data_IF_163605968181
#
_entry.id   IF_163605968181
#
_cell.length_a   1.000
_cell.length_b   1.000
_cell.length_c   1.000
_cell.angle_alpha   90.00
_cell.angle_beta   90.00
_cell.angle_gamma   90.00
#
_symmetry.space_group_name_H-M   'P 1'
#
loop_
_entity.id
_entity.type
_entity.pdbx_description
1 polymer ?
#
# COMPACT_ATOMS: atom_id res chain seq x y z
N UNK A 1 -16.37 -28.38 5.29
CA UNK A 1 -14.98 -28.02 3.96
C UNK A 1 -14.96 -26.34 4.80
N UNK A 2 -15.16 -25.39 5.42
CA UNK A 2 -15.08 -24.13 5.72
C UNK A 2 -13.49 -23.69 6.57
N UNK A 3 -13.07 -24.74 7.20
CA UNK A 3 -11.89 -24.59 8.22
C UNK A 3 -10.49 -24.75 7.86
N UNK A 4 -10.50 -25.64 6.72
CA UNK A 4 -9.19 -25.52 6.28
C UNK A 4 -8.81 -24.12 5.06
N UNK A 5 -9.60 -23.90 4.83
CA UNK A 5 -9.10 -22.68 3.53
C UNK A 5 -8.20 -21.27 4.80
N UNK A 6 -9.24 -21.34 5.79
CA UNK A 6 -8.37 -19.98 6.48
C UNK A 6 -7.08 -20.20 7.46
N UNK A 7 -6.37 -21.64 7.62
CA UNK A 7 -4.97 -21.85 8.26
C UNK A 7 -3.88 -21.14 7.25
N UNK A 8 -4.31 -21.84 5.81
CA UNK A 8 -3.03 -21.70 4.53
C UNK A 8 -2.93 -20.04 4.49
N UNK A 9 -3.99 -18.88 4.55
CA UNK A 9 -3.60 -17.64 4.56
C UNK A 9 -2.97 -16.70 5.59
N UNK A 10 -3.27 -17.38 6.63
CA UNK A 10 -2.41 -16.41 7.42
C UNK A 10 -0.99 -17.18 7.66
N UNK A 11 -0.47 -18.51 7.41
CA UNK A 11 1.10 -18.57 6.98
C UNK A 11 1.67 -18.27 6.18
N UNK A 12 0.62 -17.97 5.02
CA UNK A 12 1.57 -17.23 3.86
C UNK A 12 2.09 -15.88 4.19
N UNK A 13 1.16 -15.07 4.64
CA UNK A 13 1.20 -13.68 4.99
C UNK A 13 2.00 -13.65 5.78
N UNK A 14 2.10 -14.19 7.00
CA UNK A 14 2.94 -14.49 7.99
C UNK A 14 4.33 -14.83 7.53
N UNK A 15 4.38 -15.51 7.04
CA UNK A 15 5.86 -15.97 6.24
C UNK A 15 6.79 -15.27 5.12
N UNK A 16 5.93 -14.17 5.05
CA UNK A 16 6.33 -13.03 3.78
C UNK A 16 6.65 -11.82 4.93
N UNK A 17 5.90 -11.76 5.76
CA UNK A 17 6.14 -11.22 6.92
C UNK A 17 7.49 -11.45 8.09
N UNK A 18 7.58 -12.42 8.32
CA UNK A 18 8.95 -13.04 8.65
C UNK A 18 9.88 -12.94 8.33
N UNK A 19 10.05 -13.14 6.50
CA UNK A 19 11.35 -12.99 5.66
C UNK A 19 11.74 -11.23 6.00
N UNK A 20 10.54 -10.60 5.90
CA UNK A 20 11.41 -8.97 6.59
C UNK A 20 11.43 -8.73 7.88
N UNK A 21 11.41 -9.96 8.90
CA UNK A 21 11.87 -9.77 10.32
C UNK A 21 12.98 -10.74 10.78
N UNK A 22 13.10 -11.58 9.88
CA UNK A 22 14.55 -12.52 9.88
C UNK A 22 15.63 -11.83 10.13
N UNK A 23 15.91 -10.79 9.30
CA UNK A 23 17.36 -9.56 9.79
C UNK A 23 17.24 -9.46 10.95
N UNK A 24 16.54 -9.05 12.13
CA UNK A 24 16.47 -8.56 13.37
C UNK A 24 16.69 -8.99 14.75
N UNK A 25 16.54 -10.37 14.87
CA UNK A 25 17.12 -10.86 15.89
C UNK A 25 17.93 -12.09 16.02
N UNK A 26 19.45 -11.60 16.17
CA UNK A 26 20.16 -12.53 16.73
C UNK A 26 21.34 -11.86 17.44
N UNK A 27 21.54 -11.90 18.12
CA UNK A 27 22.24 -11.52 19.79
C UNK A 27 22.73 -12.26 20.89
N UNK A 28 23.61 -12.70 20.46
CA UNK A 28 24.72 -13.63 21.59
C UNK A 28 24.43 -14.89 22.23
N UNK A 29 25.20 -16.05 22.03
CA UNK A 29 25.97 -16.96 22.62
C UNK A 29 26.92 -17.64 21.93
N UNK A 30 28.43 -17.56 22.40
CA UNK A 30 29.44 -18.29 21.57
C UNK A 30 29.04 -19.80 21.90
N UNK A 31 28.84 -20.55 21.37
CA UNK A 31 28.82 -22.25 21.48
C UNK A 31 29.74 -22.62 20.90
N UNK A 32 30.98 -23.04 21.34
CA UNK A 32 31.99 -24.10 20.53
C UNK A 32 31.18 -25.35 19.81
N UNK A 33 31.39 -25.37 19.11
CA UNK A 33 30.85 -26.07 17.65
C UNK A 33 31.35 -27.13 17.46
N UNK A 34 31.82 -28.44 17.69
CA UNK A 34 32.97 -29.21 17.56
C UNK A 34 32.84 -29.34 15.87
N UNK A 35 33.71 -28.49 14.96
CA UNK A 35 33.51 -29.00 13.83
C UNK A 35 33.99 -30.22 13.29
N UNK A 36 32.97 -31.06 12.66
CA UNK A 36 33.03 -32.43 12.35
C UNK A 36 33.69 -32.20 11.36
N UNK A 37 35.16 -32.53 11.17
CA UNK A 37 35.63 -32.72 9.90
C UNK A 37 35.40 -34.10 9.52
N UNK A 38 34.41 -34.19 8.53
CA UNK A 38 34.19 -35.49 7.83
C UNK A 38 35.63 -35.56 7.24
N UNK A 39 36.74 -36.72 7.95
CA UNK A 39 37.71 -37.31 7.10
C UNK A 39 37.52 -38.42 5.59
N UNK A 40 37.89 -37.72 4.78
CA UNK A 40 37.78 -38.16 3.68
C UNK A 40 38.58 -39.20 3.72
N UNK A 41 38.25 -40.55 4.24
CA UNK A 41 38.66 -41.87 3.89
C UNK A 41 38.87 -42.44 2.70
N UNK A 42 39.99 -42.16 2.18
CA UNK A 42 39.77 -42.97 0.53
C UNK A 42 39.55 -42.74 -0.82
N UNK A 43 40.37 -41.96 -1.52
CA UNK A 43 39.90 -42.06 -3.40
C UNK A 43 38.72 -42.20 -4.04
N UNK A 44 37.57 -41.33 -3.25
CA UNK A 44 36.39 -40.77 -4.11
C UNK A 44 36.04 -39.40 -4.05
N UNK A 45 35.94 -38.65 -4.93
CA UNK A 45 35.24 -37.92 -4.60
C UNK A 45 34.00 -37.93 -4.40
N UNK A 46 33.14 -37.62 -3.61
CA UNK A 46 32.08 -37.65 -2.59
C UNK A 46 31.31 -36.96 -3.97
N UNK A 47 30.75 -37.56 -4.70
CA UNK A 47 30.05 -36.76 -5.89
C UNK A 47 28.20 -36.55 -4.66
N UNK A 48 27.87 -35.36 -4.96
CA UNK A 48 26.56 -35.30 -4.19
C UNK A 48 25.74 -35.82 -4.91
N UNK A 49 24.77 -36.02 -4.52
CA UNK A 49 23.76 -36.95 -4.82
C UNK A 49 22.83 -35.78 -5.62
N UNK A 50 22.27 -36.18 -6.71
CA UNK A 50 20.98 -35.67 -7.19
C UNK A 50 19.59 -35.99 -6.58
N UNK A 51 18.85 -34.98 -6.24
CA UNK A 51 17.12 -35.11 -5.84
C UNK A 51 16.38 -34.87 -6.33
N UNK A 52 16.42 -34.16 -7.63
CA UNK A 52 15.80 -34.28 -8.86
C UNK A 52 16.61 -33.63 -10.21
N UNK A 53 15.87 -34.54 -11.25
CA UNK A 53 16.38 -33.55 -12.17
C UNK A 53 14.88 -32.77 -12.76
N UNK A 54 15.53 -31.12 -13.25
CA UNK A 54 14.58 -29.98 -13.50
C UNK A 54 15.00 -29.63 -15.09
N UNK A 55 14.38 -30.26 -16.24
CA UNK A 55 14.73 -30.03 -17.57
C UNK A 55 16.24 -30.09 -17.59
N UNK A 56 17.06 -29.16 -17.84
CA UNK A 56 18.22 -29.32 -18.18
C UNK A 56 19.52 -28.93 -17.32
N UNK A 57 18.75 -29.19 -16.12
CA UNK A 57 19.28 -28.84 -14.53
C UNK A 57 18.82 -29.97 -13.50
N UNK A 58 19.59 -29.82 -12.34
CA UNK A 58 19.02 -30.61 -11.16
C UNK A 58 19.35 -29.91 -10.13
N UNK A 59 18.42 -30.20 -8.99
CA UNK A 59 18.67 -29.88 -7.69
C UNK A 59 19.25 -31.04 -6.70
N UNK A 60 20.03 -30.73 -6.12
CA UNK A 60 21.26 -31.40 -5.32
C UNK A 60 20.27 -32.37 -3.75
N UNK A 61 21.25 -33.17 -3.42
CA UNK A 61 20.50 -34.10 -2.50
C UNK A 61 21.63 -32.66 -0.86
N UNK A 62 22.55 -32.16 -1.17
CA UNK A 62 22.90 -31.14 -0.32
C UNK A 62 22.02 -29.90 0.19
N UNK A 63 21.36 -29.15 -1.39
CA UNK A 63 20.14 -28.18 -1.55
C UNK A 63 19.37 -28.53 -0.68
N UNK A 64 18.80 -29.49 -1.07
CA UNK A 64 17.99 -30.03 0.10
C UNK A 64 17.92 -30.14 1.60
N UNK A 65 19.14 -31.04 2.32
CA UNK A 65 19.33 -31.22 3.49
C UNK A 65 20.05 -29.93 3.80
N UNK A 66 20.66 -28.87 3.60
CA UNK A 66 20.86 -27.72 3.68
C UNK A 66 19.64 -26.69 4.49
N UNK A 67 18.65 -26.50 3.31
CA UNK A 67 17.20 -25.86 3.38
C UNK A 67 16.40 -26.39 4.70
N UNK A 68 16.42 -28.06 4.76
CA UNK A 68 15.54 -28.88 5.66
C UNK A 68 16.74 -28.57 7.49
N UNK A 69 17.74 -28.31 7.04
CA UNK A 69 18.54 -27.97 8.59
C UNK A 69 18.21 -27.00 9.22
N UNK A 70 18.11 -25.70 8.38
CA UNK A 70 17.83 -24.26 8.48
C UNK A 70 16.65 -23.94 8.35
N UNK A 71 15.54 -24.70 8.26
CA UNK A 71 14.04 -24.83 9.13
C UNK A 71 13.92 -25.55 10.05
N UNK A 72 14.45 -26.46 10.68
CA UNK A 72 14.44 -27.22 11.53
C UNK A 72 15.30 -26.54 12.76
N UNK A 73 16.26 -25.76 12.76
CA UNK A 73 16.57 -24.38 13.40
C UNK A 73 15.63 -23.45 13.71
N UNK A 74 14.85 -22.82 12.37
CA UNK A 74 14.30 -21.44 12.59
C UNK A 74 12.74 -22.49 13.76
N UNK A 75 12.29 -23.56 13.74
CA UNK A 75 10.88 -24.01 14.36
C UNK A 75 11.32 -24.52 15.94
N UNK A 76 13.05 -25.02 16.19
CA UNK A 76 13.15 -24.98 17.47
C UNK A 76 13.68 -23.61 17.97
N UNK A 77 14.07 -22.40 17.50
CA UNK A 77 13.80 -21.41 17.76
C UNK A 77 12.71 -20.57 18.34
N UNK A 78 11.68 -20.98 17.83
CA UNK A 78 10.18 -20.56 17.77
C UNK A 78 9.31 -21.51 18.45
N UNK A 79 10.01 -22.44 19.51
CA UNK A 79 9.51 -23.36 20.06
C UNK A 79 7.96 -23.95 19.07
N UNK A 80 8.11 -24.30 17.86
CA UNK A 80 7.05 -25.08 17.17
C UNK A 80 7.04 -25.98 17.08
N UNK A 81 5.98 -26.39 16.38
CA UNK A 81 5.64 -27.91 16.51
C UNK A 81 6.52 -28.57 15.10
N UNK A 82 7.41 -29.62 15.59
CA UNK A 82 8.27 -29.88 13.84
C UNK A 82 7.12 -31.19 13.20
N UNK A 83 6.87 -30.59 11.93
CA UNK A 83 6.26 -31.48 10.98
C UNK A 83 7.39 -32.74 11.16
N UNK A 84 6.85 -33.76 10.67
CA UNK A 84 7.99 -35.22 10.20
C UNK A 84 8.49 -35.00 9.09
N UNK A 85 9.85 -35.43 9.15
CA UNK A 85 10.84 -34.57 8.33
C UNK A 85 11.27 -35.46 7.05
N UNK A 86 10.34 -36.52 6.95
CA UNK A 86 10.09 -36.82 5.30
C UNK A 86 9.02 -35.68 4.55
N UNK A 87 8.35 -35.22 5.28
CA UNK A 87 7.27 -34.30 4.86
C UNK A 87 7.98 -32.87 4.43
N UNK A 88 8.86 -32.36 5.35
CA UNK A 88 9.62 -31.40 5.27
C UNK A 88 10.40 -31.37 4.27
N UNK A 89 11.14 -32.79 4.02
CA UNK A 89 12.26 -33.05 2.65
C UNK A 89 11.90 -32.71 1.42
N UNK A 90 10.39 -33.53 1.48
CA UNK A 90 9.33 -33.10 0.25
C UNK A 90 8.85 -31.85 -0.23
N UNK A 91 8.44 -31.04 1.02
CA UNK A 91 7.92 -29.76 0.97
C UNK A 91 9.33 -29.01 0.36
N UNK A 92 10.43 -28.88 0.70
CA UNK A 92 11.70 -28.44 0.55
C UNK A 92 12.04 -28.53 -0.67
N UNK A 93 11.91 -29.89 -1.15
CA UNK A 93 12.35 -30.32 -2.67
C UNK A 93 11.31 -29.93 -3.30
N UNK A 94 10.61 -29.78 -3.10
CA UNK A 94 9.32 -29.12 -4.20
C UNK A 94 9.23 -27.65 -4.72
N UNK A 95 9.95 -27.02 -3.16
CA UNK A 95 10.34 -25.82 -3.71
C UNK A 95 11.31 -25.58 -4.62
N UNK A 96 12.33 -26.20 -4.29
CA UNK A 96 14.04 -25.90 -5.36
C UNK A 96 13.78 -26.72 -6.66
N UNK A 97 12.59 -27.36 -6.57
CA UNK A 97 12.33 -27.69 -8.30
C UNK A 97 11.69 -26.70 -8.73
N UNK A 98 10.66 -25.72 -7.48
CA UNK A 98 9.68 -24.72 -8.78
C UNK A 98 11.12 -23.44 -9.06
N UNK A 99 11.43 -23.53 -7.89
CA UNK A 99 12.90 -22.39 -7.88
C UNK A 99 13.41 -22.34 -9.13
N UNK A 100 14.37 -23.62 -9.50
CA UNK A 100 15.09 -24.10 -10.37
C UNK A 100 14.35 -23.89 -11.88
N UNK A 101 13.02 -24.24 -11.89
CA UNK A 101 12.23 -23.98 -12.70
C UNK A 101 12.14 -22.38 -13.29
N UNK A 102 11.67 -21.45 -11.94
CA UNK A 102 11.80 -20.23 -12.58
C UNK A 102 13.07 -19.50 -12.63
N UNK A 103 14.30 -19.98 -11.98
CA UNK A 103 15.53 -19.52 -12.19
C UNK A 103 15.99 -19.57 -14.37
N UNK A 104 15.55 -20.87 -14.99
CA UNK A 104 15.31 -21.12 -15.89
C UNK A 104 14.95 -20.24 -16.91
N UNK A 105 13.30 -19.92 -16.26
CA UNK A 105 12.35 -19.17 -16.91
C UNK A 105 12.94 -18.22 -17.67
N UNK A 106 13.72 -17.13 -15.98
CA UNK A 106 14.35 -15.81 -16.00
C UNK A 106 15.47 -15.90 -17.31
N UNK A 107 16.53 -17.00 -17.45
CA UNK A 107 17.52 -17.37 -17.95
C UNK A 107 17.16 -17.00 -19.33
N UNK A 108 15.95 -17.66 -19.89
CA UNK A 108 15.33 -17.70 -20.86
C UNK A 108 14.69 -16.80 -21.82
N UNK A 109 14.43 -15.41 -20.51
CA UNK A 109 14.05 -14.00 -20.71
C UNK A 109 15.47 -12.99 -20.83
N UNK A 110 16.40 -13.19 -20.36
CA UNK A 110 17.66 -12.52 -20.32
C UNK A 110 17.53 -11.48 -19.13
N UNK A 111 16.67 -12.18 -18.31
CA UNK A 111 16.72 -11.69 -16.74
C UNK A 111 18.30 -11.56 -16.24
N UNK A 112 19.06 -10.80 -16.45
CA UNK A 112 20.52 -10.76 -15.73
C UNK A 112 20.52 -9.78 -14.76
N UNK A 113 20.79 -10.11 -13.43
CA UNK A 113 21.14 -8.78 -12.45
C UNK A 113 22.54 -8.70 -12.67
N UNK A 114 23.11 -7.60 -13.11
CA UNK A 114 24.43 -6.67 -13.07
C UNK A 114 24.91 -6.34 -11.81
N UNK A 115 26.16 -6.64 -11.79
CA UNK A 115 27.21 -6.77 -9.97
C UNK A 115 26.77 -5.28 -9.95
N UNK A 116 26.55 -3.73 -10.49
CA UNK A 116 26.36 -2.99 -10.19
C UNK A 116 24.97 -3.22 -9.34
N UNK A 117 23.89 -3.50 -9.76
CA UNK A 117 22.26 -3.28 -9.32
C UNK A 117 22.91 -4.50 -8.30
N UNK A 118 23.30 -5.50 -7.97
CA UNK A 118 23.12 -6.48 -6.81
C UNK A 118 23.70 -5.67 -5.60
N UNK A 119 25.42 -5.10 -6.07
CA UNK A 119 25.86 -3.92 -5.02
C UNK A 119 24.72 -3.12 -4.41
N UNK A 120 24.05 -2.43 -5.03
CA UNK A 120 23.12 -1.30 -4.71
C UNK A 120 22.17 -2.16 -3.92
N UNK A 121 21.68 -3.05 -4.04
CA UNK A 121 20.87 -3.87 -3.33
C UNK A 121 21.44 -4.36 -1.85
N UNK A 122 22.76 -4.79 -2.12
CA UNK A 122 23.36 -4.96 -0.64
C UNK A 122 23.54 -4.38 -0.06
N UNK A 123 24.22 -2.98 -0.60
CA UNK A 123 24.19 -2.09 0.15
C UNK A 123 22.48 -0.92 0.92
N UNK A 124 21.30 -1.37 0.34
CA UNK A 124 20.34 -1.44 0.57
C UNK A 124 19.99 -2.07 2.08
N UNK A 125 20.06 -3.63 2.26
CA UNK A 125 19.84 -4.18 3.03
C UNK A 125 20.78 -3.75 4.15
N UNK A 126 22.31 -3.36 4.15
CA UNK A 126 23.69 -2.60 4.96
C UNK A 126 22.95 -1.67 5.99
N UNK A 127 22.44 -0.56 4.86
CA UNK A 127 21.95 0.71 5.06
C UNK A 127 20.51 0.62 6.20
N UNK A 128 19.66 -0.29 6.01
CA UNK A 128 19.03 -1.06 6.25
C UNK A 128 19.21 -1.70 8.07
N UNK A 129 20.08 -2.08 7.72
CA UNK A 129 20.59 -2.98 9.17
C UNK A 129 21.64 -2.23 10.06
N UNK A 130 21.72 -0.42 9.52
CA UNK A 130 22.64 0.39 10.06
C UNK A 130 24.19 -0.16 10.28
N UNK A 131 24.53 -0.50 8.91
CA UNK A 131 25.84 -1.29 8.85
C UNK A 131 26.35 -0.61 7.35
N UNK A 132 27.66 0.06 7.22
CA UNK A 132 28.02 -0.11 5.93
C UNK A 132 28.35 -1.10 4.85
N UNK A 133 27.81 -0.92 3.27
CA UNK A 133 28.55 -1.41 2.58
C UNK A 133 30.01 -2.57 3.04
N UNK A 134 30.97 -1.65 3.21
CA UNK A 134 32.01 -2.27 3.18
C UNK A 134 32.40 -3.73 5.02
N UNK A 135 31.51 -2.68 6.33
CA UNK A 135 31.06 -3.74 7.21
C UNK A 135 30.26 -5.09 6.82
N UNK A 136 29.96 -5.04 5.99
CA UNK A 136 28.52 -6.01 5.46
C UNK A 136 29.22 -7.30 5.91
N UNK A 137 30.22 -7.67 4.92
CA UNK A 137 30.78 -9.13 4.84
C UNK A 137 31.29 -9.70 6.57
N UNK A 138 31.77 -8.54 7.33
CA UNK A 138 32.18 -9.12 8.72
C UNK A 138 30.73 -9.11 9.68
N UNK A 139 30.01 -8.62 9.23
CA UNK A 139 28.87 -8.81 10.65
C UNK A 139 28.03 -10.30 9.69
N UNK A 140 28.19 -10.51 8.57
CA UNK A 140 27.69 -11.99 8.08
C UNK A 140 28.58 -13.32 8.42
N UNK A 141 29.71 -12.69 8.40
CA UNK A 141 30.74 -13.89 9.06
C UNK A 141 30.60 -13.94 10.57
N UNK A 142 29.80 -12.94 11.09
CA UNK A 142 30.10 -12.96 12.63
C UNK A 142 28.34 -13.84 13.15
N UNK A 143 27.66 -13.75 12.26
CA UNK A 143 26.71 -15.21 12.19
C UNK A 143 26.79 -15.74 11.58
N UNK A 144 28.08 -16.56 11.28
CA UNK A 144 27.75 -17.78 10.68
C UNK A 144 27.58 -18.00 9.13
N UNK A 145 27.41 -16.54 8.59
CA UNK A 145 26.60 -16.78 6.74
C UNK A 145 27.82 -16.23 6.14
N UNK A 146 27.70 -17.18 5.28
CA UNK A 146 29.62 -16.94 4.20
C UNK A 146 28.50 -15.63 2.63
N UNK A 147 29.15 -14.79 3.24
CA UNK A 147 29.27 -13.78 1.79
C UNK A 147 28.96 -14.10 0.16
N UNK A 148 29.57 -15.12 -0.29
CA UNK A 148 29.27 -15.19 -1.70
C UNK A 148 28.53 -16.20 -1.73
N UNK A 149 27.78 -17.22 -0.51
CA UNK A 149 26.28 -17.48 -0.53
C UNK A 149 25.47 -16.68 -0.65
N UNK A 150 25.79 -15.37 0.19
CA UNK A 150 24.23 -14.33 0.43
C UNK A 150 24.40 -13.51 -0.51
N UNK A 151 25.46 -13.52 -1.52
CA UNK A 151 25.56 -12.32 -2.41
C UNK A 151 24.51 -13.61 -3.60
N UNK A 152 24.71 -14.79 -3.48
CA UNK A 152 24.67 -15.42 -5.21
C UNK A 152 22.80 -15.29 -4.60
N UNK A 153 21.93 -16.09 -3.52
CA UNK A 153 20.71 -16.00 -3.02
C UNK A 153 20.40 -15.17 -3.29
N UNK A 154 20.91 -13.54 -2.81
CA UNK A 154 20.21 -12.15 -3.01
C UNK A 154 20.17 -12.31 -4.71
N UNK A 155 20.74 -12.34 -5.29
CA UNK A 155 20.99 -11.99 -7.13
C UNK A 155 20.07 -12.96 -7.39
N UNK A 156 19.68 -14.31 -7.30
CA UNK A 156 18.71 -15.26 -7.44
C UNK A 156 17.48 -14.78 -6.92
N UNK A 157 17.09 -13.93 -5.58
CA UNK A 157 15.45 -13.85 -5.05
C UNK A 157 15.22 -12.23 -6.18
N UNK A 158 16.44 -11.49 -6.50
CA UNK A 158 16.18 -10.13 -7.42
C UNK A 158 16.12 -10.74 -8.37
N UNK A 159 16.59 -11.69 -8.78
CA UNK A 159 16.28 -12.42 -10.61
C UNK A 159 14.38 -12.80 -10.53
N UNK A 160 14.29 -13.57 -9.12
CA UNK A 160 12.91 -14.26 -9.08
C UNK A 160 12.27 -13.17 -9.03
N UNK A 161 12.33 -12.28 -8.34
CA UNK A 161 11.11 -10.54 -7.94
C UNK A 161 10.97 -10.42 -9.96
N UNK A 162 11.77 -9.93 -10.29
CA UNK A 162 11.47 -9.40 -11.87
C UNK A 162 11.16 -10.46 -12.63
N UNK A 163 11.32 -11.42 -12.59
CA UNK A 163 10.22 -12.84 -13.68
C UNK A 163 9.06 -12.84 -13.01
N UNK A 164 8.58 -12.42 -11.83
CA UNK A 164 7.27 -12.37 -11.21
C UNK A 164 6.45 -10.87 -11.53
N UNK A 165 7.67 -10.18 -11.26
CA UNK A 165 6.97 -8.70 -12.16
C UNK A 165 6.50 -8.60 -13.26
N UNK A 166 7.79 -9.10 -14.43
CA UNK A 166 7.11 -9.84 -15.69
C UNK A 166 5.91 -9.97 -16.25
N UNK A 167 5.87 -11.54 -15.42
CA UNK A 167 5.31 -12.23 -16.36
C UNK A 167 3.83 -12.34 -15.15
N UNK A 168 3.37 -11.93 -14.32
CA UNK A 168 2.60 -12.13 -12.94
C UNK A 168 2.02 -11.20 -12.71
N UNK A 169 2.45 -9.91 -12.74
CA UNK A 169 1.91 -8.58 -12.27
C UNK A 169 1.53 -8.21 -13.42
N UNK A 170 2.13 -8.20 -14.56
CA UNK A 170 1.37 -7.50 -15.78
C UNK A 170 0.01 -8.05 -16.30
N UNK A 171 -0.34 -9.14 -15.81
CA UNK A 171 -1.47 -9.59 -16.21
C UNK A 171 -2.90 -9.21 -15.24
N UNK A 172 -2.15 -8.74 -14.47
CA UNK A 172 -3.08 -8.45 -12.99
C UNK A 172 -3.64 -6.97 -13.33
N UNK A 173 -5.16 -6.96 -13.50
CA UNK A 173 -6.02 -5.52 -13.73
C UNK A 173 -7.23 -5.55 -12.52
N UNK A 174 -7.31 -4.30 -12.19
CA UNK A 174 -8.53 -4.01 -11.16
C UNK A 174 -9.66 -3.47 -12.33
N UNK A 175 -10.74 -3.80 -11.97
CA UNK A 175 -11.79 -3.26 -12.88
C UNK A 175 -12.34 -2.22 -11.88
N UNK A 176 -12.98 -1.63 -12.88
CA UNK A 176 -14.11 -0.34 -11.81
C UNK A 176 -14.73 -0.74 -10.80
N UNK A 177 -15.74 -1.90 -11.37
CA UNK A 177 -16.79 -3.05 -10.49
C UNK A 177 -15.89 -3.37 -9.11
N UNK A 178 -14.97 -4.02 -9.69
CA UNK A 178 -14.10 -4.62 -8.55
C UNK A 178 -14.11 -3.36 -7.68
N UNK A 179 -13.36 -2.21 -7.76
CA UNK A 179 -12.59 -1.23 -6.59
C UNK A 179 -14.15 -0.47 -6.39
N UNK A 180 -15.19 -0.78 -6.79
CA UNK A 180 -16.25 -0.02 -6.51
C UNK A 180 -16.79 -0.87 -5.28
N UNK A 181 -16.68 -2.34 -5.49
CA UNK A 181 -17.20 -3.73 -4.57
C UNK A 181 -16.70 -3.45 -3.05
N UNK A 182 -15.40 -3.56 -3.41
CA UNK A 182 -14.10 -3.34 -2.22
C UNK A 182 -13.86 -2.17 -1.41
N UNK A 183 -14.03 -0.86 -1.84
CA UNK A 183 -14.82 0.60 -1.32
C UNK A 183 -15.60 0.39 -0.54
N UNK A 184 -17.06 0.08 -1.11
CA UNK A 184 -18.46 -0.43 0.04
C UNK A 184 -17.88 -1.14 1.19
N UNK A 185 -17.53 -2.34 0.94
CA UNK A 185 -16.66 -3.06 1.98
C UNK A 185 -16.02 -2.47 2.77
N UNK A 186 -14.90 -1.94 2.38
CA UNK A 186 -14.02 -0.98 3.41
C UNK A 186 -15.01 -0.09 4.21
N UNK A 187 -15.90 1.01 3.30
CA UNK A 187 -16.54 1.62 4.21
C UNK A 187 -17.33 1.18 5.15
N UNK A 188 -17.97 -0.37 4.68
CA UNK A 188 -18.62 -0.87 6.01
C UNK A 188 -17.52 -1.26 7.29
N UNK A 189 -16.78 -1.36 7.09
CA UNK A 189 -15.68 -1.77 8.15
C UNK A 189 -14.88 -0.47 8.82
N UNK A 190 -14.63 0.71 8.26
CA UNK A 190 -14.07 1.86 8.67
C UNK A 190 -15.27 2.40 10.07
N UNK A 191 -16.74 2.55 9.30
CA UNK A 191 -17.69 2.86 9.91
C UNK A 191 -17.70 2.15 11.72
N UNK A 192 -17.21 1.05 11.78
CA UNK A 192 -17.12 -0.16 12.63
C UNK A 192 -16.07 0.27 13.81
N UNK A 193 -15.01 1.43 13.21
CA UNK A 193 -14.12 1.89 13.83
C UNK A 193 -14.15 3.17 14.41
N UNK A 194 -15.49 3.43 13.64
CA UNK A 194 -15.47 5.45 14.17
C UNK A 194 -16.33 5.37 15.29
N UNK A 195 -15.96 6.63 16.33
CA UNK A 195 -16.71 6.80 17.18
C UNK A 195 -17.96 7.73 16.58
N UNK A 196 -19.36 7.77 17.45
CA UNK A 196 -20.16 8.15 17.00
C UNK A 196 -20.88 9.29 17.95
N UNK A 197 -21.04 10.33 17.85
CA UNK A 197 -22.19 11.01 18.61
C UNK A 197 -23.14 11.06 18.09
N UNK A 198 -24.63 10.40 18.62
CA UNK A 198 -25.60 10.48 17.54
C UNK A 198 -26.94 11.06 18.88
N UNK A 199 -27.62 11.38 18.48
CA UNK A 199 -29.05 11.30 19.26
C UNK A 199 -30.12 10.50 18.51
N UNK A 200 -31.57 10.42 18.96
CA UNK A 200 -32.36 9.26 18.63
C UNK A 200 -33.31 9.17 19.06
N UNK A 201 -34.64 9.41 18.03
CA UNK A 201 -35.90 9.50 18.38
C UNK A 201 -36.31 7.93 17.79
N UNK A 202 -37.17 7.58 18.60
CA UNK A 202 -37.69 6.28 18.85
C UNK A 202 -39.38 6.21 19.36
N UNK A 203 -40.12 6.17 17.69
CA UNK A 203 -41.49 5.75 18.28
C UNK A 203 -41.81 4.07 18.15
N UNK A 204 -42.31 3.17 19.47
CA UNK A 204 -41.83 1.69 19.17
C UNK A 204 -43.26 1.53 19.00
N UNK A 205 -43.05 0.23 18.40
CA UNK A 205 -43.70 -0.89 17.91
C UNK A 205 -43.62 -1.88 19.06
N UNK A 206 -45.15 -2.86 19.53
CA UNK A 206 -45.13 -3.76 20.11
C UNK A 206 -45.69 -4.77 19.38
N UNK A 207 -45.70 -6.23 19.69
CA UNK A 207 -46.83 -7.05 19.39
C UNK A 207 -47.49 -7.11 19.60
N UNK A 208 -48.38 -5.79 20.43
CA UNK A 208 -49.29 -5.99 19.83
C UNK A 208 -50.07 -4.85 19.47
N UNK A 209 -49.60 -4.06 18.07
CA UNK A 209 -49.78 -2.97 17.77
C UNK A 209 -50.35 -3.50 16.27
N UNK A 210 -52.09 -2.69 15.72
CA UNK A 210 -52.39 -3.16 15.00
C UNK A 210 -51.75 -2.22 13.82
N UNK A 211 -51.99 -3.01 12.71
CA UNK A 211 -51.44 -2.08 10.82
C UNK A 211 -51.37 -0.14 10.81
N UNK A 212 -53.06 -0.23 11.63
CA UNK A 212 -53.32 1.26 11.77
C UNK A 212 -52.36 2.24 12.67
N UNK A 213 -51.87 1.34 13.86
CA UNK A 213 -50.87 1.44 14.77
C UNK A 213 -49.56 2.16 14.12
N UNK A 214 -48.95 1.12 13.74
CA UNK A 214 -47.68 1.37 12.75
C UNK A 214 -47.74 2.58 11.50
N UNK A 215 -49.12 1.94 10.44
CA UNK A 215 -49.18 3.13 9.33
C UNK A 215 -48.85 4.55 10.24
N UNK A 216 -49.69 5.03 11.53
CA UNK A 216 -50.14 6.12 11.53
C UNK A 216 -48.60 6.80 12.67
N UNK A 217 -47.79 5.40 13.30
CA UNK A 217 -46.19 6.41 14.01
C UNK A 217 -45.07 6.16 12.38
N UNK A 218 -45.43 5.53 11.59
CA UNK A 218 -44.57 5.43 9.91
C UNK A 218 -44.64 7.40 9.79
N UNK A 219 -46.34 7.35 9.25
CA UNK A 219 -46.08 8.92 8.96
C UNK A 219 -45.30 9.51 10.08
N UNK A 220 -45.72 9.76 11.19
CA UNK A 220 -45.16 10.76 12.51
C UNK A 220 -43.87 10.63 12.65
N UNK A 221 -43.04 9.67 12.06
CA UNK A 221 -41.75 9.64 12.23
C UNK A 221 -41.52 10.23 11.10
N UNK A 222 -41.69 10.70 10.07
CA UNK A 222 -41.95 11.13 8.65
C UNK A 222 -42.24 12.89 9.00
N UNK A 223 -43.08 12.84 9.30
CA UNK A 223 -43.72 14.54 9.81
C UNK A 223 -42.77 15.13 11.02
N UNK A 224 -42.30 14.24 12.13
CA UNK A 224 -40.95 14.63 12.77
C UNK A 224 -40.01 14.85 11.89
N UNK A 225 -39.33 14.39 11.19
CA UNK A 225 -38.06 14.51 10.18
C UNK A 225 -38.20 15.99 10.16
N UNK A 226 -39.75 16.29 9.34
CA UNK A 226 -39.96 17.34 8.39
C UNK A 226 -40.19 18.76 9.22
N UNK A 227 -40.80 18.28 10.34
CA UNK A 227 -40.26 19.88 11.23
C UNK A 227 -38.99 19.89 11.91
N UNK A 228 -38.09 19.22 12.25
CA UNK A 228 -36.87 19.48 12.30
C UNK A 228 -35.87 20.28 11.24
N UNK A 229 -36.00 19.63 9.64
CA UNK A 229 -35.50 20.27 8.85
C UNK A 229 -36.56 22.00 8.44
N UNK A 230 -37.46 21.95 9.17
CA UNK A 230 -38.48 23.01 9.04
C UNK A 230 -37.95 24.17 10.33
N UNK A 231 -36.79 23.84 11.03
CA UNK A 231 -35.95 24.34 12.17
C UNK A 231 -36.50 24.19 13.63
N UNK A 232 -37.60 23.53 13.94
CA UNK A 232 -37.94 22.65 15.18
C UNK A 232 -36.12 22.21 15.64
N UNK A 233 -35.73 22.21 17.11
CA UNK A 233 -34.77 21.56 17.61
C UNK A 233 -34.98 20.15 17.67
N UNK A 234 -34.12 19.15 17.38
CA UNK A 234 -34.09 17.40 17.78
C UNK A 234 -34.60 17.08 19.37
N UNK A 235 -33.99 17.62 19.80
CA UNK A 235 -34.15 17.64 21.38
C UNK A 235 -35.39 18.26 21.93
N UNK A 236 -35.99 18.87 21.32
CA UNK A 236 -37.36 19.21 21.55
C UNK A 236 -38.66 18.27 21.51
N UNK A 237 -38.32 18.43 20.09
CA UNK A 237 -38.90 17.09 19.11
C UNK A 237 -38.86 15.62 19.96
N UNK A 238 -37.65 15.21 19.99
CA UNK A 238 -37.10 13.90 21.04
C UNK A 238 -37.85 14.30 22.49
N UNK A 239 -37.99 15.70 23.28
CA UNK A 239 -38.77 15.26 24.58
C UNK A 239 -40.35 15.09 24.56
N UNK A 240 -40.99 15.40 23.68
CA UNK A 240 -42.25 15.39 22.95
C UNK A 240 -42.94 14.43 22.77
N UNK A 241 -41.92 13.94 21.60
CA UNK A 241 -42.48 12.74 21.07
C UNK A 241 -41.98 11.31 21.14
N UNK A 242 -40.73 11.36 21.38
CA UNK A 242 -39.65 10.15 21.26
C UNK A 242 -40.28 9.02 22.43
N UNK A 243 -40.25 7.58 22.65
CA UNK A 243 -40.35 7.15 23.59
C UNK A 243 -38.71 6.15 24.31
N UNK A 244 -38.12 6.82 23.41
CA UNK A 244 -36.89 6.18 23.65
C UNK A 244 -36.32 6.24 25.19
N UNK A 245 -35.36 5.76 25.68
CA UNK A 245 -34.41 6.03 27.02
C UNK A 245 -34.32 7.19 27.25
N UNK A 246 -33.80 7.78 26.05
CA UNK A 246 -33.08 9.30 26.15
C UNK A 246 -33.70 10.43 25.50
N UNK A 247 -35.39 10.27 25.67
CA UNK A 247 -35.85 11.17 25.28
C UNK A 247 -36.37 12.60 26.30
N UNK A 248 -36.35 12.16 27.68
CA UNK A 248 -35.79 13.56 28.51
C UNK A 248 -34.59 14.39 28.62
N UNK A 249 -33.93 13.71 28.28
CA UNK A 249 -32.32 14.46 27.84
C UNK A 249 -32.52 14.96 25.60
N UNK A 250 -33.27 14.83 25.72
CA UNK A 250 -33.39 15.67 24.26
C UNK A 250 -32.92 14.60 23.35
N UNK A 251 -33.13 13.17 23.05
CA UNK A 251 -32.85 11.87 22.64
C UNK A 251 -30.89 11.38 22.37
N UNK A 252 -30.78 12.12 23.34
CA UNK A 252 -28.72 12.40 23.18
C UNK A 252 -28.18 11.38 23.79
N UNK A 253 -27.80 10.34 22.89
CA UNK A 253 -26.73 8.84 23.57
C UNK A 253 -25.51 9.23 23.96
N UNK A 254 -25.05 10.15 22.90
CA UNK A 254 -23.42 10.35 23.47
C UNK A 254 -22.52 9.64 22.39
N UNK A 255 -21.73 9.78 22.84
CA UNK A 255 -20.30 9.11 21.78
C UNK A 255 -20.39 7.87 22.32
N UNK A 256 -20.70 7.04 21.10
CA UNK A 256 -19.83 5.68 21.34
C UNK A 256 -19.53 5.10 19.59
N UNK A 257 -18.79 4.08 20.15
CA UNK A 257 -17.80 3.18 18.92
C UNK A 257 -19.05 2.69 17.95
N UNK A 258 -18.73 2.80 16.20
CA UNK A 258 -19.43 2.00 15.41
C UNK A 258 -20.04 0.46 15.57
N UNK A 259 -18.73 -0.05 16.50
CA UNK A 259 -18.61 -1.74 16.85
C UNK A 259 -19.96 -2.10 17.79
N UNK A 260 -19.97 -1.23 18.57
CA UNK A 260 -20.96 -1.03 19.47
C UNK A 260 -22.61 -0.62 18.88
N UNK A 261 -22.88 -0.01 18.05
CA UNK A 261 -23.78 0.66 17.60
C UNK A 261 -24.61 -0.88 16.42
N UNK A 262 -25.99 -0.76 16.84
CA UNK A 262 -26.84 -1.88 15.67
C UNK A 262 -26.62 -1.75 14.27
N UNK A 263 -26.18 -2.95 14.22
CA UNK A 263 -26.22 -2.44 12.45
C UNK A 263 -26.93 -1.57 11.53
N UNK A 264 -28.01 -2.09 11.86
CA UNK A 264 -29.55 -1.34 11.37
C UNK A 264 -28.91 0.28 11.58
N UNK A 265 -28.41 0.84 12.67
CA UNK A 265 -28.38 2.35 12.76
C UNK A 265 -26.75 2.60 11.65
N UNK A 266 -26.00 1.59 11.98
CA UNK A 266 -24.46 2.33 11.23
C UNK A 266 -25.24 2.28 9.36
N UNK A 267 -25.79 0.87 9.33
CA UNK A 267 -26.58 1.56 7.72
C UNK A 267 -27.61 2.90 7.61
N UNK A 268 -27.69 3.49 8.56
CA UNK A 268 -28.97 4.41 8.38
C UNK A 268 -28.03 5.60 8.74
N UNK A 269 -26.85 5.70 8.92
CA UNK A 269 -26.05 7.04 8.98
C UNK A 269 -25.01 6.79 8.33
N UNK A 270 -25.07 5.29 7.50
CA UNK A 270 -23.74 5.50 6.18
C UNK A 270 -23.26 6.61 5.68
N UNK A 271 -24.29 7.49 5.48
CA UNK A 271 -24.10 8.59 3.86
C UNK A 271 -24.45 10.02 4.64
N UNK A 272 -24.50 9.78 6.21
CA UNK A 272 -25.45 11.03 6.79
C UNK A 272 -24.16 11.59 7.20
N UNK A 273 -24.16 13.34 6.88
CA UNK A 273 -23.18 13.75 7.04
C UNK A 273 -22.86 14.54 8.77
N UNK A 274 -22.19 15.11 9.28
CA UNK A 274 -22.30 15.34 10.62
C UNK A 274 -23.10 17.07 10.87
N UNK A 275 -24.20 16.66 11.74
CA UNK A 275 -25.62 17.96 12.06
C UNK A 275 -26.80 17.81 11.19
N UNK A 276 -26.64 16.28 10.49
CA UNK A 276 -28.05 15.77 9.54
C UNK A 276 -28.59 14.49 10.11
N UNK A 277 -29.32 14.42 9.64
CA UNK A 277 -30.77 13.54 9.69
C UNK A 277 -30.97 12.24 8.99
N UNK A 278 -30.37 11.12 9.65
CA UNK A 278 -30.83 9.87 8.81
C UNK A 278 -32.03 9.79 7.93
N UNK A 279 -32.32 9.08 6.92
CA UNK A 279 -33.84 8.46 6.66
C UNK A 279 -34.69 7.65 7.94
N UNK A 280 -35.81 8.28 8.14
CA UNK A 280 -36.57 7.25 9.14
C UNK A 280 -36.41 5.71 8.65
N UNK A 281 -36.04 5.06 9.88
CA UNK A 281 -36.08 3.46 9.41
C UNK A 281 -37.05 2.85 10.68
N UNK A 282 -37.13 1.37 10.44
CA UNK A 282 -37.90 0.82 11.18
C UNK A 282 -37.17 -0.36 11.76
N UNK A 283 -37.35 -0.93 12.80
CA UNK A 283 -36.49 -2.06 13.68
C UNK A 283 -37.91 -3.00 14.19
N UNK A 284 -37.42 -4.32 14.74
CA UNK A 284 -38.35 -4.87 15.77
C UNK A 284 -38.97 -3.82 16.51
N UNK A 285 -37.95 -2.76 17.50
CA UNK A 285 -38.23 -2.09 18.51
C UNK A 285 -39.51 -1.02 17.73
N UNK A 286 -39.29 -0.60 16.49
CA UNK A 286 -40.16 0.69 16.21
C UNK A 286 -39.09 1.43 15.18
N UNK A 287 -40.28 2.58 15.25
CA UNK A 287 -39.46 3.56 14.14
C UNK A 287 -38.79 4.11 14.68
N UNK A 288 -37.35 4.83 14.03
CA UNK A 288 -36.21 5.88 14.48
C UNK A 288 -35.93 6.53 13.59
N UNK A 289 -35.66 7.89 14.08
CA UNK A 289 -34.63 8.82 13.04
C UNK A 289 -33.69 9.05 13.99
N UNK A 290 -32.40 9.01 13.68
CA UNK A 290 -31.00 9.31 14.05
C UNK A 290 -30.61 10.88 13.61
N UNK A 291 -30.11 11.81 14.42
CA UNK A 291 -29.02 12.96 14.02
C UNK A 291 -27.83 12.58 14.26
N UNK A 292 -26.94 12.77 13.64
CA UNK A 292 -25.22 12.39 13.74
C UNK A 292 -24.48 14.09 14.16
N UNK A 293 -24.24 14.10 15.40
CA UNK A 293 -23.56 15.26 15.65
C UNK A 293 -22.13 15.33 16.06
N UNK A 294 -21.74 14.13 15.67
CA UNK A 294 -20.23 14.07 15.61
C UNK A 294 -19.56 13.31 15.17
N UNK A 295 -18.73 12.39 14.20
CA UNK A 295 -17.78 11.66 14.13
C UNK A 295 -16.25 11.51 14.21
N UNK A 296 -15.62 10.62 14.71
CA UNK A 296 -14.14 10.69 15.00
C UNK A 296 -13.75 9.25 14.28
N UNK A 297 -12.11 9.69 14.28
CA UNK A 297 -11.71 8.74 13.27
C UNK A 297 -11.80 8.80 11.99
N UNK A 298 -12.73 9.35 11.54
CA UNK A 298 -13.20 9.78 9.87
C UNK A 298 -12.43 11.45 9.10
N UNK A 299 -10.95 11.47 10.00
CA UNK A 299 -10.15 12.93 9.58
C UNK A 299 -10.22 12.89 8.24
N UNK A 300 -10.45 13.76 7.51
CA UNK A 300 -9.96 14.02 6.01
C UNK A 300 -8.26 13.89 5.79
N UNK A 301 -7.98 13.37 4.43
CA UNK A 301 -6.55 13.71 4.03
C UNK A 301 -6.54 14.98 3.64
N UNK A 302 -6.10 16.15 3.66
CA UNK A 302 -5.98 17.28 3.47
C UNK A 302 -4.32 17.65 3.02
N UNK A 303 -4.30 18.15 1.54
CA UNK A 303 -3.03 18.33 1.39
C UNK A 303 -2.92 19.41 0.54
N UNK A 304 -1.68 20.16 1.01
CA UNK A 304 -2.21 21.87 0.52
C UNK A 304 -0.67 21.45 -1.20
N UNK A 305 -1.57 22.51 -1.72
CA UNK A 305 -0.80 22.42 -2.90
C UNK A 305 -0.87 23.74 -3.66
N UNK A 306 0.15 24.03 -4.32
CA UNK A 306 0.49 25.31 -4.95
C UNK A 306 0.40 25.31 -6.37
N UNK A 307 -0.25 26.55 -7.17
CA UNK A 307 -0.29 26.52 -8.59
C UNK A 307 0.83 27.17 -8.65
N UNK A 308 1.24 27.15 -10.03
CA UNK A 308 2.64 27.96 -10.60
C UNK A 308 2.62 28.07 -12.33
N UNK A 309 3.29 29.19 -12.65
CA UNK A 309 3.54 28.98 -13.99
C UNK A 309 4.99 28.72 -13.93
N UNK A 310 5.22 28.46 -15.22
CA UNK A 310 6.78 28.88 -15.42
C UNK A 310 7.36 28.58 -16.86
N UNK A 311 8.80 29.38 -17.34
CA UNK A 311 9.37 29.22 -18.00
C UNK A 311 10.36 28.49 -18.32
N UNK A 312 10.67 27.43 -18.88
CA UNK A 312 11.97 26.84 -18.90
C UNK A 312 13.21 27.48 -19.91
N UNK A 313 13.96 27.65 -19.97
CA UNK A 313 15.15 28.02 -21.24
C UNK A 313 16.11 26.71 -21.30
N UNK A 314 16.28 25.79 -22.10
CA UNK A 314 17.55 24.94 -21.57
C UNK A 314 18.56 25.03 -22.29
N UNK A 315 20.07 25.23 -21.53
CA UNK A 315 21.06 25.53 -22.40
C UNK A 315 21.51 24.18 -23.42
N UNK A 316 22.35 24.55 -23.92
CA UNK A 316 22.80 24.26 -25.30
C UNK A 316 24.29 24.52 -25.46
N UNK A 317 24.49 23.59 -26.65
CA UNK A 317 26.54 24.02 -27.37
C UNK A 317 26.52 25.78 -27.67
N UNK A 318 24.99 26.07 -27.97
CA UNK A 318 25.33 27.65 -28.53
C UNK A 318 24.39 28.80 -27.34
N UNK A 319 23.81 28.43 -26.78
CA UNK A 319 23.34 28.92 -25.35
C UNK A 319 23.84 28.37 -24.41
N UNK A 320 24.76 28.97 -23.55
CA UNK A 320 25.66 28.54 -22.75
C UNK A 320 24.36 29.03 -21.17
N UNK A 321 24.86 29.00 -20.11
CA UNK A 321 24.36 29.24 -18.56
C UNK A 321 24.67 30.65 -18.68
N UNK A 322 25.26 31.70 -18.73
CA UNK A 322 25.23 32.88 -18.76
C UNK A 322 24.35 33.66 -19.77
N UNK A 323 24.22 32.95 -21.05
CA UNK A 323 23.15 33.78 -22.37
C UNK A 323 21.80 33.11 -21.84
N UNK A 324 21.39 31.49 -20.89
CA UNK A 324 20.18 31.32 -20.65
C UNK A 324 19.53 32.43 -19.46
N UNK A 325 20.30 32.95 -18.58
CA UNK A 325 20.57 33.45 -17.76
C UNK A 325 19.61 34.78 -17.73
N UNK A 326 20.67 35.65 -18.97
CA UNK A 326 20.45 36.79 -19.77
C UNK A 326 18.62 37.10 -20.14
N UNK A 327 18.75 36.17 -21.00
CA UNK A 327 17.32 35.93 -21.63
C UNK A 327 16.30 35.71 -20.98
N UNK A 328 16.15 35.35 -19.59
CA UNK A 328 15.41 35.25 -19.03
C UNK A 328 15.15 36.27 -17.99
N UNK A 329 16.29 37.11 -17.60
CA UNK A 329 16.15 38.19 -16.97
C UNK A 329 15.22 39.59 -17.92
N UNK A 330 15.31 39.49 -19.31
CA UNK A 330 14.63 39.94 -20.20
C UNK A 330 13.65 39.93 -20.59
N UNK A 331 13.66 38.31 -20.50
CA UNK A 331 12.04 37.95 -20.98
C UNK A 331 11.00 38.31 -19.30
N UNK A 332 11.65 38.36 -18.16
CA UNK A 332 11.14 38.47 -17.09
C UNK A 332 10.80 39.96 -17.02
N UNK A 333 11.89 41.15 -17.34
CA UNK A 333 11.21 42.23 -17.74
C UNK A 333 10.23 42.45 -18.52
N UNK A 334 9.99 41.96 -19.24
CA UNK A 334 9.15 41.85 -20.72
C UNK A 334 7.80 41.59 -20.39
N UNK A 335 7.74 40.63 -18.97
CA UNK A 335 6.46 40.14 -18.82
C UNK A 335 5.65 41.31 -17.18
N UNK A 336 6.89 41.71 -16.50
CA UNK A 336 6.06 42.83 -15.65
C UNK A 336 6.06 44.17 -16.08
N UNK A 337 6.70 44.38 -17.45
CA UNK A 337 6.35 45.54 -18.13
C UNK A 337 4.56 45.56 -18.66
N UNK A 338 4.60 44.30 -19.53
CA UNK A 338 3.29 44.01 -20.64
C UNK A 338 2.51 43.22 -19.86
N UNK A 339 2.46 42.41 -18.99
CA UNK A 339 1.61 42.00 -18.07
C UNK A 339 1.10 40.52 -18.30
N UNK A 340 1.65 39.84 -19.24
CA UNK A 340 1.26 38.83 -19.58
C UNK A 340 2.40 37.47 -19.61
N UNK A 341 2.42 36.52 -18.69
CA UNK A 341 3.12 35.34 -18.64
C UNK A 341 3.12 34.69 -19.38
N UNK A 342 1.35 33.79 -19.45
CA UNK A 342 1.03 32.99 -20.27
C UNK A 342 1.41 33.16 -22.01
N UNK A 343 0.96 34.42 -22.04
CA UNK A 343 1.86 34.74 -23.92
C UNK A 343 2.59 34.34 -24.45
N UNK A 344 3.72 34.84 -23.16
CA UNK A 344 5.54 35.10 -23.21
C UNK A 344 5.55 33.88 -23.36
N UNK A 345 5.20 32.80 -21.90
CA UNK A 345 5.58 31.36 -21.71
C UNK A 345 4.65 30.34 -23.08
N UNK A 346 3.95 30.73 -23.72
CA UNK A 346 3.39 30.12 -25.08
C UNK A 346 4.47 30.45 -26.30
N UNK A 347 5.20 31.30 -25.84
CA UNK A 347 6.30 31.98 -27.38
C UNK A 347 7.55 31.00 -27.22
N UNK A 348 8.02 31.09 -25.67
CA UNK A 348 9.27 30.97 -25.64
C UNK A 348 9.36 29.88 -24.56
N UNK A 349 8.97 29.37 -23.81
CA UNK A 349 9.14 28.23 -22.93
C UNK A 349 9.31 26.84 -24.02
N UNK A 350 10.80 26.55 -23.44
CA UNK A 350 11.08 25.09 -23.85
C UNK A 350 10.03 23.82 -23.03
N UNK A 351 9.69 24.01 -22.56
CA UNK A 351 9.29 22.79 -21.37
C UNK A 351 7.82 22.58 -22.23
N UNK A 352 8.08 20.92 -22.79
CA UNK A 352 6.81 20.47 -23.75
C UNK A 352 5.76 20.06 -22.94
N UNK A 353 5.40 20.27 -21.61
CA UNK A 353 4.10 19.94 -20.67
C UNK A 353 3.27 21.25 -20.32
N UNK A 354 4.26 22.52 -20.31
CA UNK A 354 3.41 23.10 -19.97
C UNK A 354 3.08 24.77 -21.07
N UNK A 355 4.29 24.76 -22.31
CA UNK A 355 4.43 25.97 -22.79
C UNK A 355 3.45 26.07 -23.41
N UNK A 356 2.53 25.55 -23.96
CA UNK A 356 1.34 25.76 -24.92
C UNK A 356 -0.23 26.25 -23.86
N UNK A 357 -0.01 25.80 -22.74
CA UNK A 357 -0.61 25.89 -21.28
C UNK A 357 -0.68 27.19 -20.80
N UNK A 358 0.72 28.23 -21.52
CA UNK A 358 0.76 29.15 -20.63
C UNK A 358 1.68 29.25 -19.37
N UNK A 359 2.70 27.69 -19.66
CA UNK A 359 3.19 27.84 -18.61
C UNK A 359 2.40 27.09 -17.54
N UNK A 360 1.46 27.08 -17.13
CA UNK A 360 0.49 26.89 -16.04
C UNK A 360 0.94 24.79 -15.96
N UNK A 361 1.26 24.89 -14.77
CA UNK A 361 2.07 23.44 -14.61
C UNK A 361 0.51 22.53 -13.46
N UNK A 362 -0.42 23.39 -13.19
CA UNK A 362 -1.74 23.28 -12.27
C UNK A 362 -1.39 22.93 -10.85
N UNK A 363 -2.27 22.33 -10.11
CA UNK A 363 -2.13 22.22 -8.74
C UNK A 363 -1.06 21.18 -8.34
N UNK A 364 -0.42 21.56 -7.49
CA UNK A 364 0.80 20.70 -7.12
C UNK A 364 0.89 20.42 -5.75
N UNK A 365 1.20 19.05 -5.19
CA UNK A 365 1.78 19.32 -4.14
C UNK A 365 3.38 19.23 -3.28
N UNK A 366 3.35 19.27 -1.95
CA UNK A 366 4.71 19.67 -1.62
C UNK A 366 5.94 18.04 -2.23
N UNK A 367 6.81 17.99 -2.58
CA UNK A 367 7.89 17.34 -3.38
C UNK A 367 7.51 16.99 -4.62
N UNK A 368 6.50 17.14 -5.03
CA UNK A 368 6.39 17.26 -6.80
C UNK A 368 7.18 17.98 -8.18
N UNK A 369 7.58 18.99 -7.61
CA UNK A 369 8.86 19.75 -8.08
C UNK A 369 10.16 19.32 -7.13
N UNK A 370 11.09 19.19 -8.14
CA UNK A 370 12.81 19.65 -7.79
C UNK A 370 13.02 20.81 -6.72
N UNK A 371 13.54 19.81 -5.84
CA UNK A 371 14.11 20.67 -4.61
C UNK A 371 14.57 22.52 -5.03
N UNK A 372 15.23 22.56 -5.82
CA UNK A 372 15.45 24.05 -6.38
C UNK A 372 14.39 24.57 -6.99
N UNK A 373 13.11 24.18 -7.43
CA UNK A 373 12.17 25.06 -8.15
C UNK A 373 11.48 25.11 -6.98
N UNK A 374 11.05 23.96 -5.89
CA UNK A 374 10.10 24.09 -4.79
C UNK A 374 10.59 25.25 -3.90
N UNK A 375 11.58 25.19 -3.15
CA UNK A 375 12.34 26.43 -2.57
C UNK A 375 11.88 27.68 -2.86
N UNK A 376 11.87 27.91 -4.40
CA UNK A 376 11.75 29.03 -4.95
C UNK A 376 10.22 29.39 -5.26
N UNK A 377 9.15 28.35 -5.27
CA UNK A 377 8.08 28.56 -5.59
C UNK A 377 7.60 29.15 -4.35
N UNK A 378 7.53 28.35 -3.11
CA UNK A 378 7.32 28.71 -1.79
C UNK A 378 7.77 29.76 -1.40
N UNK A 379 8.77 30.44 -1.46
CA UNK A 379 9.57 31.90 -1.64
C UNK A 379 8.70 33.07 -2.19
N UNK A 380 7.84 33.01 -2.64
CA UNK A 380 6.57 33.63 -3.44
C UNK A 380 5.79 34.18 -2.88
N UNK A 381 5.63 35.50 -3.17
CA UNK A 381 4.01 36.29 -2.47
C UNK A 381 3.45 35.69 -4.24
N UNK A 382 1.57 36.41 -3.86
CA UNK A 382 1.02 35.97 -4.38
C UNK A 382 1.05 36.82 -5.98
N UNK A 383 1.10 36.25 -7.41
CA UNK A 383 1.47 36.59 -8.49
C UNK A 383 3.28 37.03 -8.78
N UNK A 384 3.67 36.62 -7.70
CA UNK A 384 5.06 37.23 -7.59
C UNK A 384 5.64 36.68 -9.05
N UNK A 385 6.89 37.25 -9.52
CA UNK A 385 7.74 36.11 -10.61
C UNK A 385 8.94 35.92 -10.24
N UNK A 386 9.38 34.92 -10.08
CA UNK A 386 10.84 34.95 -9.49
C UNK A 386 11.87 35.39 -10.39
N UNK A 387 13.22 35.45 -9.83
CA UNK A 387 14.53 35.85 -10.64
C UNK A 387 14.87 34.35 -11.22
N UNK A 388 15.41 34.82 -12.21
CA UNK A 388 16.26 33.32 -13.18
C UNK A 388 16.88 32.26 -12.08
N UNK A 389 16.49 31.34 -12.26
CA UNK A 389 17.26 30.47 -11.11
C UNK A 389 17.52 28.89 -12.32
N UNK A 390 18.50 28.14 -11.78
CA UNK A 390 18.98 27.05 -12.10
C UNK A 390 18.20 25.85 -11.76
N UNK A 391 17.71 24.97 -12.72
CA UNK A 391 17.71 23.42 -11.91
C UNK A 391 18.26 22.36 -12.93
N UNK A 392 18.35 20.92 -13.01
CA UNK A 392 19.02 19.73 -13.39
C UNK A 392 18.07 19.76 -15.02
N UNK A 393 17.12 20.67 -15.34
CA UNK A 393 16.23 20.59 -16.57
C UNK A 393 16.61 21.98 -17.24
N UNK A 394 17.64 22.91 -16.94
CA UNK A 394 17.72 24.37 -17.18
C UNK A 394 17.24 25.36 -16.61
N UNK A 395 17.79 26.80 -17.41
CA UNK A 395 17.44 28.11 -16.49
C UNK A 395 15.85 28.07 -16.33
N UNK A 396 15.05 28.56 -15.49
CA UNK A 396 13.42 29.06 -15.31
C UNK A 396 13.73 30.08 -14.42
N UNK A 397 11.86 30.92 -14.98
CA UNK A 397 11.11 31.66 -13.62
C UNK A 397 10.04 31.04 -13.37
N UNK A 398 9.39 31.64 -12.68
CA UNK A 398 8.14 31.17 -11.56
C UNK A 398 7.13 32.11 -11.49
N UNK A 399 6.37 32.20 -11.65
CA UNK A 399 4.81 33.17 -11.40
C UNK A 399 4.44 32.17 -10.13
N UNK A 400 4.20 32.43 -9.15
CA UNK A 400 3.26 31.91 -8.03
C UNK A 400 1.77 32.21 -8.22
N UNK A 401 1.07 31.72 -8.20
CA UNK A 401 -0.82 31.32 -8.56
C UNK A 401 -1.22 31.41 -7.28
N UNK A 402 -1.10 30.56 -6.44
CA UNK A 402 -1.89 30.61 -5.47
C UNK A 402 -1.33 29.48 -4.45
N UNK A 403 -1.80 29.16 -3.29
CA UNK A 403 -2.15 27.81 -2.60
C UNK A 403 -3.92 27.45 -2.40
N UNK A 404 -3.85 26.41 -2.07
CA UNK A 404 -5.04 25.67 -1.09
C UNK A 404 -5.03 24.05 -1.07
N UNK A 405 -5.82 23.93 0.11
CA UNK A 405 -6.02 23.25 1.03
C UNK A 405 -7.07 22.26 -0.32
N UNK A 406 -6.43 20.72 -0.57
CA UNK A 406 -7.69 20.00 -1.15
C UNK A 406 -7.69 18.67 -0.48
N UNK A 407 -8.85 18.44 -0.45
CA UNK A 407 -9.21 17.15 0.27
C UNK A 407 -9.13 16.08 -0.65
N UNK A 408 -7.67 15.21 -0.40
CA UNK A 408 -7.90 14.09 -1.41
C UNK A 408 -7.91 12.06 -0.64
N UNK A 409 -9.50 12.61 0.59
CA UNK A 409 -8.96 11.30 1.11
C UNK A 409 -9.72 10.29 0.04
N UNK A 410 -10.69 10.69 -0.92
CA UNK A 410 -11.34 9.69 -1.91
C UNK A 410 -10.32 9.23 -2.76
N UNK A 411 -9.31 10.30 -3.32
CA UNK A 411 -8.33 9.71 -4.08
C UNK A 411 -7.63 9.00 -3.29
N UNK A 412 -7.22 8.79 -2.28
CA UNK A 412 -6.10 8.45 -0.96
C UNK A 412 -6.95 6.85 -0.69
N UNK A 413 -7.86 6.80 -0.58
CA UNK A 413 -8.60 5.31 -0.21
C UNK A 413 -8.43 4.99 -1.76
N UNK A 414 -8.78 5.31 -2.74
CA UNK A 414 -9.11 4.33 -4.04
C UNK A 414 -7.93 4.27 -4.41
N UNK A 415 -6.71 4.65 -4.04
CA UNK A 415 -5.07 4.02 -4.56
C UNK A 415 -5.15 2.58 -3.58
N UNK A 416 -5.52 2.78 -2.19
CA UNK A 416 -5.20 1.85 -0.97
C UNK A 416 -6.45 1.02 -1.56
N UNK A 417 -7.10 0.94 -1.92
CA UNK A 417 -8.10 -0.09 -2.73
C UNK A 417 -7.56 -0.72 -3.67
N UNK A 418 -7.04 0.16 -4.80
CA UNK A 418 -6.38 -0.70 -5.90
C UNK A 418 -5.02 -1.63 -5.60
N UNK A 419 -3.89 -1.16 -4.55
CA UNK A 419 -3.31 -1.58 -3.89
C UNK A 419 -3.27 -2.85 -3.55
N UNK A 420 -4.70 -2.94 -2.62
CA UNK A 420 -5.25 -4.22 -1.50
C UNK A 420 -5.51 -5.07 -2.78
N UNK A 421 -6.35 -4.97 -3.71
CA UNK A 421 -7.07 -5.94 -4.47
C UNK A 421 -5.74 -6.17 -5.15
N UNK A 422 -4.65 -5.36 -5.87
CA UNK A 422 -3.82 -6.07 -6.50
C UNK A 422 -3.23 -7.11 -5.72
N UNK A 423 -2.52 -6.58 -4.65
CA UNK A 423 -2.38 -7.69 -3.89
C UNK A 423 -3.16 -9.00 -3.38
N UNK A 424 -3.97 -8.78 -3.45
CA UNK A 424 -4.79 -9.86 -3.17
C UNK A 424 -4.92 -11.06 -4.39
N UNK A 425 -5.05 -10.48 -5.31
CA UNK A 425 -4.85 -10.74 -6.47
C UNK A 425 -3.43 -11.39 -7.03
N UNK A 426 -2.43 -11.03 -6.74
CA UNK A 426 -0.76 -11.55 -6.94
C UNK A 426 -0.88 -12.36 -6.06
N UNK A 427 -1.40 -12.90 -4.63
CA UNK A 427 -1.44 -14.02 -4.12
C UNK A 427 -1.28 -15.33 -5.13
N UNK A 428 -3.32 -15.38 -5.77
CA UNK A 428 -3.74 -16.24 -6.57
C UNK A 428 -3.06 -16.09 -7.80
N UNK A 429 -2.44 -14.99 -8.43
CA UNK A 429 -2.12 -15.29 -10.00
C UNK A 429 -0.51 -15.78 -9.42
N UNK A 430 0.27 -15.36 -8.76
CA UNK A 430 1.53 -16.30 -8.67
C UNK A 430 1.27 -18.10 -8.17
N UNK A 431 0.40 -18.12 -7.75
CA UNK A 431 0.06 -19.75 -7.21
C UNK A 431 -1.00 -20.54 -8.65
N UNK A 432 -1.27 -19.74 -9.30
CA UNK A 432 -1.85 -20.24 -10.78
C UNK A 432 -0.17 -20.17 -11.61
N UNK A 433 -0.02 -19.60 -12.04
CA UNK A 433 1.79 -19.21 -12.13
C UNK A 433 2.24 -20.42 -12.05
N UNK A 434 2.56 -20.29 -10.91
CA UNK A 434 3.44 -21.45 -10.14
C UNK A 434 3.56 -23.37 -10.49
N UNK A 435 2.00 -23.29 -10.39
CA UNK A 435 1.33 -24.64 -11.46
C UNK A 435 1.55 -25.01 -12.64
N UNK A 436 1.61 -23.64 -13.34
CA UNK A 436 1.45 -23.61 -14.90
C UNK A 436 3.03 -23.51 -15.35
N UNK A 437 3.75 -23.22 -14.83
CA UNK A 437 5.36 -23.59 -14.87
C UNK A 437 5.93 -24.55 -14.79
N UNK A 438 5.18 -25.51 -13.40
CA UNK A 438 5.49 -26.65 -12.94
C UNK A 438 4.57 -28.35 -13.92
N UNK A 439 3.66 -27.45 -14.49
CA UNK A 439 3.32 -28.62 -15.40
C UNK A 439 3.93 -28.44 -16.78
N UNK A 440 4.53 -26.93 -17.43
CA UNK A 440 5.28 -27.79 -18.45
C UNK A 440 6.75 -27.87 -18.00
N UNK A 441 7.13 -28.19 -17.09
CA UNK A 441 8.74 -28.49 -16.84
C UNK A 441 8.57 -29.81 -17.27
N UNK A 442 9.46 -30.40 -17.63
CA UNK A 442 10.22 -31.86 -17.24
C UNK A 442 10.90 -31.95 -15.93
N UNK A 443 10.17 -32.99 -14.86
CA UNK A 443 10.70 -33.15 -13.65
C UNK A 443 10.95 -34.78 -13.03
N UNK A 444 11.88 -35.34 -12.87
CA UNK A 444 11.78 -36.42 -12.53
C UNK A 444 12.47 -36.48 -11.05
N UNK A 445 12.08 -37.11 -10.03
CA UNK A 445 12.59 -37.14 -8.55
C UNK A 445 13.48 -38.21 -8.39
N UNK A 446 14.48 -38.30 -7.46
CA UNK A 446 15.41 -39.48 -7.13
C UNK A 446 14.63 -39.75 -5.87
N UNK A 447 14.75 -41.39 -5.37
CA UNK A 447 14.88 -41.16 -3.65
C UNK A 447 15.75 -40.77 -3.07
N UNK A 448 15.25 -40.25 -1.98
CA UNK A 448 15.89 -40.38 -0.76
C UNK A 448 16.31 -41.55 -0.37
N UNK A 449 17.69 -42.59 -0.42
CA UNK A 449 17.97 -43.47 -0.10
C UNK A 449 19.05 -43.20 1.55
#
# INVERSE_FOLDING_TARGET
MAFLHTINHNLFSEMIRYLKIIILVLILQPNQGETQTRELGGTGQLVDGIAAIVNDGVVLRSEVEDQVTMLLRNFERQGAQLPPIGQLREDVLERLILQRIQLQRAERYGINISDEGLNSAINNVALNNNVTFEEFPEVLAAEGIDYFKYRNELKQQITLDELRQREVSSRISVSESELDSYLILQKEEDQKSYDYDLSHILLPITSRSGEGDINRKQEMIIDLRLKIEDGETFESIARSFSEGQQATNGGRLGWMKGSELPEIFLTAIRDTEIDELSEPFQSSSGFHLLRVNGIKGNDPVIEEQINVRHILIRTNEILDDAAAEEKLKTIRTQIIDEGDFGAVASAVSEDPGSAQDGGDMGWAPRGFFVPEFEEIAYSLDMNQISSPFKSRYGWHIIQYMGQRSHDITEEVQRRKAVSAIRNLKLSDEIEIWARELRDEAYVEKLPFD
#
